data_IF_767086360701
#
_entry.id   IF_767086360701
#
_cell.length_a   1.000
_cell.length_b   1.000
_cell.length_c   1.000
_cell.angle_alpha   90.00
_cell.angle_beta   90.00
_cell.angle_gamma   90.00
#
_symmetry.space_group_name_H-M   'P 1'
#
loop_
_entity.id
_entity.type
_entity.pdbx_description
1 polymer ?
#
# COMPACT_ATOMS: atom_id res chain seq x y z
N UNK A 1 16.93 -4.43 4.11
CA UNK A 1 15.61 -3.51 3.08
C UNK A 1 16.14 -3.15 1.95
N UNK A 2 17.21 -2.31 1.53
CA UNK A 2 17.41 -1.43 0.63
C UNK A 2 18.34 -2.67 -0.86
N UNK A 3 18.74 -3.91 -0.41
CA UNK A 3 18.87 -4.97 -1.01
C UNK A 3 18.09 -5.56 -2.15
N UNK A 4 17.35 -5.05 -1.89
CA UNK A 4 15.96 -5.41 -2.73
C UNK A 4 15.35 -4.33 -3.64
N UNK A 5 15.97 -3.23 -3.78
CA UNK A 5 15.96 -1.98 -4.42
C UNK A 5 17.21 -1.85 -5.76
N UNK A 6 18.27 -2.65 -5.51
CA UNK A 6 19.45 -2.69 -6.02
C UNK A 6 19.10 -4.09 -7.15
N UNK A 7 18.19 -4.42 -7.31
CA UNK A 7 17.82 -6.11 -8.22
C UNK A 7 18.11 -5.56 -9.25
N UNK A 8 18.61 -5.54 -10.63
CA UNK A 8 18.89 -6.00 -11.93
C UNK A 8 17.47 -6.56 -12.01
N UNK A 9 16.95 -6.39 -13.29
CA UNK A 9 15.61 -7.09 -13.74
C UNK A 9 15.97 -8.33 -14.37
N UNK A 10 17.14 -8.40 -14.43
CA UNK A 10 17.86 -10.21 -15.03
C UNK A 10 19.33 -9.82 -15.09
N UNK A 11 20.04 -10.82 -14.85
CA UNK A 11 21.45 -11.03 -15.03
C UNK A 11 22.00 -10.25 -16.11
N UNK A 12 22.66 -9.13 -16.45
CA UNK A 12 23.30 -8.35 -17.51
C UNK A 12 22.29 -7.41 -17.65
N UNK A 13 21.17 -7.13 -16.82
CA UNK A 13 20.73 -6.23 -17.61
C UNK A 13 21.25 -4.72 -16.96
N UNK A 14 20.90 -3.71 -17.55
CA UNK A 14 21.16 -2.49 -17.58
C UNK A 14 20.36 -1.63 -16.61
N UNK A 15 19.11 -1.97 -16.42
CA UNK A 15 17.85 -1.46 -15.54
C UNK A 15 17.51 -2.54 -14.77
N UNK A 16 17.23 -1.58 -13.34
CA UNK A 16 16.67 -1.91 -12.10
C UNK A 16 15.12 -2.17 -12.29
N UNK A 17 14.64 -3.80 -11.34
CA UNK A 17 13.55 -3.97 -11.48
C UNK A 17 12.42 -2.99 -10.99
N UNK A 18 13.07 -2.27 -10.27
CA UNK A 18 12.25 -1.03 -9.53
C UNK A 18 11.87 0.01 -10.54
N UNK A 19 12.91 0.42 -11.41
CA UNK A 19 13.08 1.55 -12.47
C UNK A 19 11.34 1.15 -13.28
N UNK A 20 11.56 -0.65 -13.86
CA UNK A 20 10.75 -0.69 -14.93
C UNK A 20 8.68 -0.93 -13.92
N UNK A 21 8.65 -1.45 -12.74
CA UNK A 21 7.78 -1.64 -11.76
C UNK A 21 7.12 -0.01 -11.67
N UNK A 22 8.25 0.89 -11.28
CA UNK A 22 7.59 2.27 -11.12
C UNK A 22 7.01 2.98 -12.24
N UNK A 23 7.89 2.60 -13.14
CA UNK A 23 7.46 3.20 -14.73
C UNK A 23 5.83 2.47 -14.81
N UNK A 24 5.60 1.20 -14.99
CA UNK A 24 4.34 0.31 -15.52
C UNK A 24 3.11 1.14 -13.99
N UNK A 25 3.56 1.35 -12.93
CA UNK A 25 2.33 1.95 -11.81
C UNK A 25 2.13 3.25 -12.30
N UNK A 26 2.66 3.96 -12.53
CA UNK A 26 2.92 5.59 -13.11
C UNK A 26 2.14 5.74 -14.43
N UNK A 27 2.40 4.64 -15.48
CA UNK A 27 1.52 4.52 -16.70
C UNK A 27 0.28 4.22 -16.45
N UNK A 28 0.16 3.60 -15.58
CA UNK A 28 -1.03 2.95 -14.88
C UNK A 28 -2.15 3.73 -14.37
N UNK A 29 -1.46 4.89 -13.61
CA UNK A 29 -2.39 5.94 -13.21
C UNK A 29 -2.68 6.88 -14.10
N UNK A 30 -1.88 6.96 -14.62
CA UNK A 30 -1.85 8.25 -15.78
C UNK A 30 -2.96 8.07 -16.59
N UNK A 31 -2.78 6.52 -17.43
CA UNK A 31 -3.44 6.70 -18.31
C UNK A 31 -4.97 5.82 -17.40
N UNK A 32 -5.23 5.76 -16.34
CA UNK A 32 -6.15 5.26 -15.55
C UNK A 32 -6.17 3.60 -15.86
N UNK A 33 -5.11 2.77 -16.02
CA UNK A 33 -6.06 1.75 -16.28
C UNK A 33 -6.71 0.38 -15.39
N UNK A 34 -7.36 -0.23 -16.27
CA UNK A 34 -8.01 -1.67 -15.32
C UNK A 34 -6.81 -2.11 -14.65
N UNK A 35 -7.03 -2.94 -13.28
CA UNK A 35 -5.92 -4.19 -12.97
C UNK A 35 -6.13 -5.21 -14.29
N UNK A 36 -7.16 -5.36 -14.73
CA UNK A 36 -7.16 -6.41 -15.87
C UNK A 36 -6.25 -6.43 -16.74
N UNK A 37 -6.46 -4.85 -17.30
CA UNK A 37 -5.53 -4.37 -18.23
C UNK A 37 -4.11 -4.08 -18.09
N UNK A 38 -3.82 -4.14 -16.62
CA UNK A 38 -2.41 -4.12 -16.17
C UNK A 38 -1.90 -5.71 -16.22
N UNK A 39 -2.50 -6.74 -15.79
CA UNK A 39 -2.17 -7.73 -15.87
C UNK A 39 -2.10 -8.59 -17.17
N UNK A 40 -3.00 -8.32 -18.39
CA UNK A 40 -2.45 -8.59 -19.30
C UNK A 40 -1.13 -8.42 -19.96
N UNK A 41 -0.90 -6.45 -19.59
CA UNK A 41 0.45 -6.14 -20.18
C UNK A 41 1.16 -7.28 -19.78
N UNK A 42 1.32 -7.36 -18.07
CA UNK A 42 2.39 -8.20 -17.43
C UNK A 42 2.90 -9.01 -17.91
N UNK A 43 1.54 -9.80 -18.12
CA UNK A 43 1.88 -11.60 -18.59
C UNK A 43 2.35 -11.48 -20.10
N UNK A 44 1.67 -10.74 -20.86
CA UNK A 44 2.49 -10.23 -21.96
C UNK A 44 3.73 -9.91 -22.00
N UNK A 45 4.21 -9.18 -21.39
CA UNK A 45 6.24 -8.65 -21.47
C UNK A 45 6.63 -9.97 -20.68
N UNK A 46 6.23 -10.55 -19.60
CA UNK A 46 6.42 -11.81 -19.25
C UNK A 46 7.10 -13.01 -19.87
N UNK A 47 6.30 -13.24 -20.86
CA UNK A 47 6.54 -14.02 -22.36
C UNK A 47 7.74 -13.26 -23.06
N UNK A 48 7.92 -12.30 -23.12
CA UNK A 48 8.73 -11.63 -24.40
C UNK A 48 10.29 -11.64 -23.45
N UNK A 49 10.15 -11.48 -22.03
CA UNK A 49 11.25 -11.24 -21.39
C UNK A 49 12.43 -12.73 -21.20
N UNK A 50 13.44 -12.42 -20.76
CA UNK A 50 14.57 -13.73 -20.55
C UNK A 50 13.79 -14.37 -19.58
N UNK A 51 14.36 -15.93 -19.43
CA UNK A 51 13.50 -16.98 -18.85
C UNK A 51 14.14 -16.53 -17.30
N UNK A 52 15.33 -15.60 -16.78
CA UNK A 52 15.47 -14.97 -15.38
C UNK A 52 15.42 -14.09 -15.19
N UNK A 53 14.15 -13.01 -15.37
CA UNK A 53 13.70 -11.39 -15.30
C UNK A 53 12.93 -11.76 -14.17
N UNK A 54 12.74 -10.91 -13.64
CA UNK A 54 12.14 -10.63 -12.22
C UNK A 54 10.87 -9.82 -12.44
N UNK A 55 10.63 -9.40 -13.02
CA UNK A 55 8.83 -8.51 -13.52
C UNK A 55 8.16 -9.51 -12.88
N UNK A 56 7.18 -8.71 -11.88
CA UNK A 56 5.98 -9.36 -11.19
C UNK A 56 5.27 -9.73 -12.54
N UNK A 57 3.85 -10.67 -12.22
CA UNK A 57 3.48 -11.56 -12.99
C UNK A 57 2.06 -10.77 -12.92
N UNK A 58 1.29 -9.84 -11.49
CA UNK A 58 0.08 -9.34 -11.97
C UNK A 58 0.80 -7.82 -11.05
N UNK A 59 -0.76 -7.02 -11.13
CA UNK A 59 -0.70 -5.55 -10.19
C UNK A 59 -0.22 -5.73 -8.74
N UNK A 60 -0.94 -7.55 -8.13
CA UNK A 60 -1.15 -7.58 -6.32
C UNK A 60 0.20 -7.69 -6.46
N UNK A 61 1.13 -8.45 -7.36
CA UNK A 61 2.78 -9.31 -6.74
C UNK A 61 3.29 -7.44 -7.17
N UNK A 62 3.33 -7.34 -7.92
CA UNK A 62 3.51 -5.53 -7.93
C UNK A 62 3.25 -4.50 -6.70
N UNK A 63 2.29 -4.67 -6.05
CA UNK A 63 1.76 -3.71 -5.47
C UNK A 63 2.56 -4.69 -3.94
N UNK A 64 2.34 -5.89 -3.95
CA UNK A 64 3.27 -6.54 -3.10
C UNK A 64 4.86 -6.39 -2.81
N UNK A 65 5.39 -5.88 -3.53
CA UNK A 65 6.52 -5.78 -3.87
C UNK A 65 6.74 -4.29 -3.33
N UNK A 66 6.32 -3.25 -3.74
CA UNK A 66 6.28 -2.06 -3.53
C UNK A 66 6.24 -1.60 -2.36
N UNK A 67 5.63 -2.67 -1.30
CA UNK A 67 5.04 -2.45 -0.08
C UNK A 67 6.01 -3.10 0.56
N UNK A 68 7.23 -4.14 0.26
CA UNK A 68 7.76 -5.17 0.86
C UNK A 68 9.07 -4.18 0.52
N UNK A 69 9.22 -3.13 -0.13
CA UNK A 69 10.96 -2.26 -0.42
C UNK A 69 10.38 -1.43 0.83
N UNK A 70 9.39 -1.20 1.76
CA UNK A 70 9.33 -0.54 3.30
C UNK A 70 9.35 0.63 2.84
N UNK A 71 8.92 1.68 2.02
CA UNK A 71 8.06 2.72 2.56
C UNK A 71 7.50 2.85 3.43
N UNK A 72 7.70 3.03 4.89
CA UNK A 72 7.03 3.11 5.61
C UNK A 72 5.82 3.81 5.95
N UNK A 73 4.65 2.82 5.76
CA UNK A 73 3.29 3.80 5.97
C UNK A 73 2.57 3.22 7.26
N UNK A 74 2.58 3.96 8.47
CA UNK A 74 1.90 4.16 9.35
C UNK A 74 0.54 4.70 9.30
N UNK A 75 -0.06 3.56 9.40
CA UNK A 75 -1.97 3.83 9.77
C UNK A 75 -1.94 4.47 11.16
N UNK A 76 -2.56 5.70 11.61
CA UNK A 76 -3.12 6.13 12.54
C UNK A 76 -5.12 6.26 12.26
N UNK A 77 -5.44 5.47 13.29
CA UNK A 77 -6.91 5.99 13.03
C UNK A 77 -7.07 7.51 13.89
N UNK A 78 -8.09 7.77 12.84
CA UNK A 78 -8.84 9.06 13.22
C UNK A 78 -10.12 9.54 13.00
N UNK A 79 -10.43 10.70 13.98
CA UNK A 79 -11.65 10.85 14.61
C UNK A 79 -12.19 10.79 12.97
N UNK A 80 -13.63 10.67 12.98
CA UNK A 80 -14.86 11.03 11.38
C UNK A 80 -14.72 12.23 11.35
N UNK A 81 -14.84 13.12 11.84
CA UNK A 81 -14.71 14.67 11.65
C UNK A 81 -13.55 15.03 11.75
N UNK A 82 -12.18 14.40 11.43
CA UNK A 82 -10.65 14.91 11.90
C UNK A 82 -10.83 15.94 12.71
N UNK A 83 -11.04 15.76 14.11
CA UNK A 83 -10.53 16.57 14.86
C UNK A 83 -9.78 15.73 16.09
N UNK A 84 -9.50 14.63 15.83
CA UNK A 84 -7.86 14.30 16.45
C UNK A 84 -7.46 12.75 16.06
N UNK A 85 -6.62 12.65 16.29
CA UNK A 85 -5.81 11.29 16.28
C UNK A 85 -5.69 10.17 17.15
N UNK A 86 -6.02 9.17 17.11
CA UNK A 86 -5.80 7.62 17.99
C UNK A 86 -4.62 7.64 17.78
N UNK A 87 -3.88 8.06 18.96
CA UNK A 87 -2.47 7.77 18.56
C UNK A 87 -1.68 8.13 20.13
N UNK A 88 0.08 7.87 19.93
CA UNK A 88 0.51 8.04 21.24
C UNK A 88 -0.98 7.38 22.72
N UNK A 89 -1.07 8.64 23.81
CA UNK A 89 -1.69 8.46 24.64
C UNK A 89 -3.26 8.26 24.40
N UNK A 90 -3.58 8.69 23.15
CA UNK A 90 -5.35 8.19 22.53
C UNK A 90 -4.90 7.38 21.54
N UNK A 91 -4.20 6.06 22.04
CA UNK A 91 -4.80 4.68 20.69
C UNK A 91 -5.48 3.99 21.64
N UNK A 92 -6.26 4.01 22.74
CA UNK A 92 -6.86 3.30 23.60
C UNK A 92 -8.07 3.64 23.31
N UNK A 93 -8.43 5.02 23.07
CA UNK A 93 -9.57 5.42 22.80
C UNK A 93 -10.69 4.91 22.27
N UNK A 94 -12.16 4.57 22.66
CA UNK A 94 -13.14 4.44 21.52
C UNK A 94 -14.24 5.61 21.05
N UNK A 95 -13.80 6.54 21.69
CA UNK A 95 -14.15 8.29 21.37
C UNK A 95 -13.35 8.66 21.55
N UNK A 96 -14.02 9.78 20.58
CA UNK A 96 -13.39 10.91 20.12
C UNK A 96 -13.28 11.64 21.67
N UNK A 97 -12.49 12.56 22.15
CA UNK A 97 -12.19 13.55 23.50
C UNK A 97 -13.34 14.90 23.16
N UNK A 98 -13.75 15.50 21.76
CA UNK A 98 -13.52 16.44 21.24
C UNK A 98 -15.45 16.75 21.41
N UNK A 99 -16.06 15.63 20.60
CA UNK A 99 -16.99 15.46 20.33
C UNK A 99 -18.02 14.21 20.64
N UNK A 100 -17.51 13.23 21.64
CA UNK A 100 -17.66 11.84 21.56
C UNK A 100 -18.14 11.68 20.55
N UNK A 101 -17.49 11.14 19.02
CA UNK A 101 -17.88 10.56 17.86
C UNK A 101 -17.29 9.19 17.89
N UNK A 102 -17.87 8.10 17.82
CA UNK A 102 -17.30 6.75 18.08
C UNK A 102 -16.14 6.52 16.89
N UNK A 103 -15.29 6.20 17.04
CA UNK A 103 -13.80 5.42 16.27
C UNK A 103 -14.18 4.31 15.34
N UNK A 104 -14.78 3.40 15.33
CA UNK A 104 -15.37 2.31 14.78
C UNK A 104 -16.35 2.75 14.23
N UNK A 105 -16.82 1.75 13.00
CA UNK A 105 -18.31 1.53 12.29
C UNK A 105 -19.01 0.49 13.44
N UNK A 106 -20.26 0.37 13.57
CA UNK A 106 -21.18 -0.62 14.10
C UNK A 106 -20.72 -1.96 12.96
N UNK A 107 -20.55 -3.01 14.13
CA UNK A 107 -20.05 -4.45 13.28
C UNK A 107 -22.09 -4.69 13.33
N UNK A 108 -22.37 -5.26 11.64
CA UNK A 108 -23.52 -6.06 12.51
C UNK A 108 -24.05 -7.34 12.30
N UNK A 109 -24.61 -8.15 13.76
CA UNK A 109 -25.23 -8.94 14.21
C UNK A 109 -24.37 -10.46 13.40
N UNK A 110 -24.62 -10.40 12.40
CA UNK A 110 -24.16 -11.50 11.26
C UNK A 110 -22.88 -11.76 11.45
N UNK A 111 -21.78 -10.52 11.97
CA UNK A 111 -20.23 -10.72 11.22
C UNK A 111 -19.41 -10.49 12.99
N UNK A 112 -19.86 -11.06 14.12
CA UNK A 112 -19.51 -10.79 15.32
C UNK A 112 -17.83 -11.25 15.01
N UNK A 113 -17.42 -11.95 14.35
CA UNK A 113 -15.84 -12.43 13.89
C UNK A 113 -14.75 -11.18 13.22
N UNK A 114 -15.53 -9.83 12.73
CA UNK A 114 -15.27 -8.83 12.22
C UNK A 114 -14.15 -8.10 13.06
N UNK A 115 -12.85 -7.98 12.63
CA UNK A 115 -12.11 -6.69 13.46
C UNK A 115 -13.11 -5.34 13.25
N UNK A 116 -12.61 -4.98 14.23
CA UNK A 116 -12.99 -3.58 14.14
C UNK A 116 -12.77 -2.64 13.26
N UNK A 117 -13.59 -1.86 12.54
CA UNK A 117 -12.68 -0.95 11.34
C UNK A 117 -13.33 0.61 11.59
N UNK A 118 -12.18 1.49 11.84
CA UNK A 118 -12.33 2.45 11.85
C UNK A 118 -13.01 3.58 10.52
N UNK A 119 -13.64 4.75 11.42
CA UNK A 119 -14.30 5.34 10.41
C UNK A 119 -13.09 6.20 9.56
N UNK A 120 -12.35 6.31 10.01
CA UNK A 120 -11.32 7.24 9.18
C UNK A 120 -9.67 6.72 9.57
N UNK A 121 -8.85 6.82 8.35
CA UNK A 121 -7.61 6.10 8.56
C UNK A 121 -6.80 7.23 7.97
N UNK A 122 -5.64 8.36 8.63
CA UNK A 122 -4.46 8.97 8.36
C UNK A 122 -3.42 8.31 8.01
N UNK A 123 -2.88 8.34 6.65
CA UNK A 123 -2.15 7.33 6.11
C UNK A 123 -0.53 7.88 6.51
N UNK A 124 0.50 7.92 7.51
CA UNK A 124 1.82 8.70 7.55
C UNK A 124 2.90 7.61 6.90
N UNK A 125 3.41 8.93 6.45
CA UNK A 125 4.73 8.32 5.43
C UNK A 125 6.07 8.92 6.16
N UNK A 126 6.33 8.22 7.50
CA UNK A 126 7.67 8.93 8.38
C UNK A 126 8.69 9.41 7.39
N UNK A 127 9.00 10.32 6.80
CA UNK A 127 10.63 10.79 6.21
C UNK A 127 11.21 10.95 7.47
N UNK A 128 10.65 11.34 9.04
CA UNK A 128 11.12 11.58 10.11
C UNK A 128 10.20 11.28 11.08
N UNK A 129 10.83 11.18 12.56
CA UNK A 129 9.87 10.74 12.93
C UNK A 129 8.81 11.62 13.65
N UNK A 130 7.73 11.05 13.83
CA UNK A 130 6.52 12.34 13.93
C UNK A 130 6.96 12.85 15.46
N UNK A 131 6.63 13.98 15.79
CA UNK A 131 6.92 15.09 17.01
C UNK A 131 5.40 14.58 18.15
#
# INVERSE_FOLDING_TARGET
MLHAADQLLWNGCTQFQLTLIVGLVTIKAEANFSERTYNQISLWANNILPCNHTLPLDYYSTKKLIRDLGLPVEKIDACKNGCMLYWKDDIDLDYCKFYGEARYKPIREQNLNRKKTPYAILRYLPLMPRL
#
